data_IF_237161722272
#
_entry.id   IF_237161722272
#
_cell.length_a   1.000
_cell.length_b   1.000
_cell.length_c   1.000
_cell.angle_alpha   90.00
_cell.angle_beta   90.00
_cell.angle_gamma   90.00
#
_symmetry.space_group_name_H-M   'P 1'
#
loop_
_entity.id
_entity.type
_entity.pdbx_description
1 polymer ?
#
# COMPACT_ATOMS: atom_id res chain seq x y z
N UNK A 1 14.77 1.36 -30.16
CA UNK A 1 15.65 1.10 -28.73
C UNK A 1 14.14 0.89 -27.86
N UNK A 2 14.01 -0.60 -27.20
CA UNK A 2 12.60 -0.65 -26.31
C UNK A 2 12.89 0.02 -25.09
N UNK A 3 12.55 0.77 -24.58
CA UNK A 3 12.29 1.27 -23.28
C UNK A 3 11.89 -0.15 -22.14
N UNK A 4 13.26 -0.78 -21.98
CA UNK A 4 13.15 -1.79 -21.14
C UNK A 4 12.71 -1.27 -19.19
N UNK A 5 11.13 -1.30 -19.15
CA UNK A 5 10.85 -0.80 -18.31
C UNK A 5 11.47 -2.50 -17.15
N UNK A 6 12.22 -2.70 -16.89
CA UNK A 6 12.46 -3.29 -15.53
C UNK A 6 12.31 -2.28 -14.55
N UNK A 7 10.87 -3.36 -14.39
CA UNK A 7 9.93 -3.41 -13.12
C UNK A 7 11.33 -4.12 -12.23
N UNK A 8 12.47 -3.59 -12.05
CA UNK A 8 13.37 -4.11 -10.92
C UNK A 8 12.73 -4.40 -9.88
N UNK A 9 12.40 -5.61 -9.61
CA UNK A 9 12.26 -6.13 -7.94
C UNK A 9 13.67 -6.06 -7.09
N UNK A 10 14.15 -4.31 -7.14
CA UNK A 10 15.65 -4.81 -6.08
C UNK A 10 14.42 -5.28 -4.99
N UNK A 11 14.57 -6.51 -4.46
CA UNK A 11 14.06 -6.92 -3.25
C UNK A 11 15.68 -7.29 -2.27
N UNK A 12 16.09 -6.28 -1.87
CA UNK A 12 17.09 -5.94 -1.07
C UNK A 12 16.20 -6.35 0.50
N UNK A 13 17.29 -7.25 1.59
CA UNK A 13 17.18 -7.64 2.82
C UNK A 13 16.21 -6.14 3.00
N UNK A 14 16.44 -5.22 3.11
CA UNK A 14 15.91 -3.73 3.60
C UNK A 14 14.16 -3.52 3.27
N UNK A 15 14.28 -3.73 1.76
CA UNK A 15 12.91 -3.68 1.34
C UNK A 15 12.03 -4.96 1.71
N UNK A 16 12.16 -6.12 1.72
CA UNK A 16 11.48 -7.20 2.35
C UNK A 16 11.06 -6.91 4.01
N UNK A 17 11.82 -6.30 4.37
CA UNK A 17 11.47 -6.46 6.03
C UNK A 17 10.27 -5.21 6.07
N UNK A 18 10.40 -4.04 4.89
CA UNK A 18 9.49 -2.86 4.84
C UNK A 18 7.97 -3.48 4.28
N UNK A 19 8.30 -4.39 3.47
CA UNK A 19 7.02 -5.22 3.44
C UNK A 19 6.45 -6.09 4.36
N UNK A 20 7.11 -6.90 4.94
CA UNK A 20 6.40 -7.83 6.05
C UNK A 20 6.28 -6.39 7.04
N UNK A 21 6.70 -5.73 7.42
CA UNK A 21 6.09 -4.94 8.45
C UNK A 21 5.06 -3.84 7.87
N UNK A 22 4.79 -3.57 6.98
CA UNK A 22 3.69 -2.97 5.85
C UNK A 22 2.14 -3.73 6.18
N UNK A 23 2.57 -4.97 5.52
CA UNK A 23 1.67 -5.87 5.38
C UNK A 23 1.09 -6.57 6.70
N UNK A 24 2.13 -6.44 7.75
CA UNK A 24 1.72 -7.23 9.26
C UNK A 24 0.91 -5.65 10.15
N UNK A 25 1.31 -4.09 10.05
CA UNK A 25 0.52 -3.36 10.69
C UNK A 25 -0.81 -3.38 9.47
N UNK A 26 -0.91 -3.14 8.24
CA UNK A 26 -2.25 -3.24 7.48
C UNK A 26 -3.20 -4.24 8.21
N UNK A 27 -2.64 -5.73 8.31
CA UNK A 27 -3.44 -6.76 8.67
C UNK A 27 -3.84 -6.40 10.16
N UNK A 28 -3.41 -5.45 11.32
CA UNK A 28 -4.03 -5.30 12.50
C UNK A 28 -4.43 -4.15 12.07
N UNK A 29 -4.49 -3.05 11.24
CA UNK A 29 -5.36 -1.77 10.94
C UNK A 29 -6.74 -2.84 10.17
N UNK A 30 -7.17 -4.03 9.49
CA UNK A 30 -8.03 -4.23 8.93
C UNK A 30 -9.16 -5.06 10.35
N UNK A 31 -8.30 -5.69 10.68
CA UNK A 31 -8.34 -6.91 12.29
C UNK A 31 -9.54 -5.52 12.85
N UNK A 32 -8.73 -4.25 13.40
CA UNK A 32 -9.45 -3.10 14.17
C UNK A 32 -10.59 -2.78 13.08
N UNK A 33 -10.31 -2.52 12.51
CA UNK A 33 -11.49 -1.60 11.84
C UNK A 33 -12.80 -2.73 11.78
N UNK A 34 -13.11 -3.69 11.44
CA UNK A 34 -13.76 -5.31 11.73
C UNK A 34 -14.24 -5.01 13.13
N UNK A 35 -13.43 -4.77 14.10
CA UNK A 35 -13.98 -4.63 15.69
C UNK A 35 -14.98 -3.12 15.48
N UNK A 36 -14.34 -1.99 14.90
CA UNK A 36 -14.59 -0.66 15.22
C UNK A 36 -15.82 -0.13 14.86
N UNK A 37 -15.83 -0.86 13.76
CA UNK A 37 -17.40 -0.69 12.32
C UNK A 37 -18.40 -1.52 12.49
N UNK A 38 -18.09 -2.59 13.21
CA UNK A 38 -19.15 -3.80 13.04
C UNK A 38 -20.56 -3.74 13.20
N UNK A 39 -20.61 -2.61 13.47
CA UNK A 39 -22.40 -1.83 13.68
C UNK A 39 -22.85 -0.89 12.35
N UNK A 40 -21.75 -0.05 11.91
CA UNK A 40 -22.15 1.08 10.70
C UNK A 40 -22.20 0.34 9.42
N UNK A 41 -22.94 0.81 8.77
CA UNK A 41 -23.31 0.71 7.12
C UNK A 41 -21.91 1.55 6.26
N UNK A 42 -21.09 1.81 6.73
CA UNK A 42 -19.67 2.28 6.36
C UNK A 42 -18.98 1.37 5.74
N UNK A 43 -19.01 0.37 6.91
CA UNK A 43 -18.04 -0.40 6.69
C UNK A 43 -17.59 -0.87 5.42
N UNK A 44 -18.15 -1.04 4.14
CA UNK A 44 -17.34 -1.11 3.30
C UNK A 44 -16.59 -0.12 2.16
N UNK A 45 -17.07 1.00 2.87
CA UNK A 45 -16.17 1.91 2.18
C UNK A 45 -14.82 2.44 2.61
N UNK A 46 -14.71 1.96 4.02
CA UNK A 46 -13.62 2.46 4.82
C UNK A 46 -12.82 1.44 4.67
N UNK A 47 -13.32 0.12 4.48
CA UNK A 47 -12.26 -1.65 4.20
C UNK A 47 -11.71 -1.03 2.48
N UNK A 48 -12.73 -0.60 2.08
CA UNK A 48 -11.99 -0.08 0.47
C UNK A 48 -10.94 1.10 0.45
N UNK A 49 -10.81 2.02 1.38
CA UNK A 49 -9.81 3.11 1.92
C UNK A 49 -8.77 2.12 2.51
N UNK A 50 -8.97 1.28 3.15
CA UNK A 50 -7.89 0.84 3.97
C UNK A 50 -6.90 -0.24 3.13
N UNK A 51 -8.00 -0.99 2.11
CA UNK A 51 -7.30 -1.60 1.34
C UNK A 51 -6.10 -0.92 0.02
N UNK A 52 -6.92 0.05 -0.05
CA UNK A 52 -6.21 0.85 -1.30
C UNK A 52 -5.00 1.47 -0.58
N UNK A 53 -5.41 2.16 0.65
CA UNK A 53 -3.73 2.66 1.20
C UNK A 53 -2.38 1.66 1.61
N UNK A 54 -2.78 0.45 1.38
CA UNK A 54 -2.15 -0.64 2.05
C UNK A 54 -1.60 -1.29 0.67
N UNK A 55 -2.80 -1.23 -0.89
CA UNK A 55 -1.87 -1.18 -2.25
C UNK A 55 -0.87 -0.16 -2.07
N UNK A 56 -1.11 0.73 -2.38
CA UNK A 56 -0.55 1.86 -3.00
C UNK A 56 0.98 2.08 -1.59
N UNK A 57 0.98 1.60 -0.79
CA UNK A 57 1.80 1.67 0.08
C UNK A 57 3.10 0.31 0.00
N UNK A 58 2.70 -0.60 -0.42
CA UNK A 58 2.90 -1.91 -1.51
C UNK A 58 4.12 -1.37 -2.59
N UNK A 59 2.76 -0.65 -3.41
CA UNK A 59 3.57 -0.34 -4.61
C UNK A 59 4.76 0.60 -4.75
N UNK A 60 4.72 1.07 -3.57
CA UNK A 60 5.97 2.28 -3.62
C UNK A 60 6.72 1.67 -2.36
N UNK A 61 6.77 0.56 -1.01
CA UNK A 61 8.14 -0.28 -1.18
C UNK A 61 9.00 -0.99 -2.14
N UNK A 62 8.05 -1.53 -3.51
CA UNK A 62 8.70 -2.49 -4.18
C UNK A 62 8.96 -1.39 -5.58
N UNK A 63 8.95 -0.06 -5.52
CA UNK A 63 9.39 0.96 -6.41
C UNK A 63 10.57 1.05 -6.48
N UNK A 64 11.35 0.37 -7.61
CA UNK A 64 13.03 1.02 -7.98
C UNK A 64 13.11 1.62 -8.99
N UNK A 65 12.00 2.40 -9.79
CA UNK A 65 12.25 3.87 -10.62
C UNK A 65 11.44 4.36 -10.11
N UNK A 66 12.16 5.97 -10.18
CA UNK A 66 11.78 7.32 -9.97
C UNK A 66 10.23 7.36 -10.34
N UNK A 67 10.07 6.51 -11.49
CA UNK A 67 8.43 7.10 -11.86
C UNK A 67 7.74 5.92 -11.06
N UNK A 68 8.05 4.38 -10.64
CA UNK A 68 7.21 4.07 -9.62
C UNK A 68 6.95 4.27 -8.22
N UNK A 69 7.92 5.55 -7.93
CA UNK A 69 8.36 6.00 -6.60
C UNK A 69 7.27 7.03 -6.42
N UNK A 70 7.40 8.04 -7.66
CA UNK A 70 6.08 8.83 -7.44
C UNK A 70 4.96 8.76 -8.23
N UNK A 71 4.55 7.51 -8.58
CA UNK A 71 3.48 6.82 -8.64
C UNK A 71 2.77 6.68 -7.15
N UNK A 72 3.48 5.84 -6.19
CA UNK A 72 3.22 5.21 -5.32
C UNK A 72 3.51 6.69 -4.24
N UNK A 73 3.82 7.03 -4.22
CA UNK A 73 4.23 8.64 -3.58
C UNK A 73 2.71 9.37 -3.42
N UNK A 74 2.27 9.74 -4.53
CA UNK A 74 0.78 10.47 -4.72
C UNK A 74 -0.27 9.39 -5.07
N UNK A 75 -0.28 8.03 -5.01
CA UNK A 75 -1.90 7.12 -4.48
C UNK A 75 -1.12 7.16 -2.94
N UNK A 76 -0.42 7.24 -2.32
CA UNK A 76 -0.59 7.13 -0.99
C UNK A 76 -0.88 8.81 -0.47
N UNK A 77 -0.61 9.49 -0.97
CA UNK A 77 -1.29 11.27 -0.66
C UNK A 77 -2.74 11.09 -1.42
N UNK A 78 -3.05 11.04 -2.04
CA UNK A 78 -4.30 10.44 -2.35
C UNK A 78 -5.27 9.74 -1.91
N UNK A 79 -5.11 8.70 -1.28
CA UNK A 79 -5.54 7.89 -0.08
C UNK A 79 -5.98 8.46 1.43
N UNK A 80 -4.83 9.16 1.72
CA UNK A 80 -4.82 9.79 2.92
C UNK A 80 -5.71 10.94 3.12
N UNK A 81 -5.76 11.19 1.73
CA UNK A 81 -7.17 12.46 1.51
C UNK A 81 -8.65 12.01 1.78
N UNK A 82 -8.90 10.81 1.08
CA UNK A 82 -9.93 9.82 1.10
C UNK A 82 -10.30 9.81 2.33
#
# INVERSE_FOLDING_TARGET
>A
DGIQFEVGFLIDSLTAMMMVVVTFVSLMVHIYTIGYMHDDPGYQRFFSYISLFTFSMLMLVMSNNFMQLFFGWEAVGLVSYL
#
